data_IF_441895106232
#
_entry.id   IF_441895106232
#
_cell.length_a   1.000
_cell.length_b   1.000
_cell.length_c   1.000
_cell.angle_alpha   90.00
_cell.angle_beta   90.00
_cell.angle_gamma   90.00
#
_symmetry.space_group_name_H-M   'P 1'
#
loop_
_entity.id
_entity.type
_entity.pdbx_description
1 polymer ?
#
# COMPACT_ATOMS: atom_id res chain seq x y z
N UNK A 1 -14.12 18.49 34.13
CA UNK A 1 -15.00 18.82 34.98
C UNK A 1 -15.96 17.58 34.99
N UNK A 2 -16.51 16.52 36.15
CA UNK A 2 -17.40 15.87 35.78
C UNK A 2 -16.75 14.40 35.37
N UNK A 3 -17.09 13.04 35.83
CA UNK A 3 -17.41 12.91 37.16
C UNK A 3 -17.22 11.05 37.52
N UNK A 4 -15.88 10.35 37.82
CA UNK A 4 -16.05 9.30 39.09
C UNK A 4 -17.11 7.71 37.65
N UNK A 5 -15.67 6.93 37.94
CA UNK A 5 -15.89 5.61 38.80
C UNK A 5 -16.83 4.71 38.96
N UNK A 6 -16.06 3.49 38.15
CA UNK A 6 -17.16 2.03 39.07
C UNK A 6 -15.07 1.13 39.43
N UNK A 7 -15.34 0.99 40.34
CA UNK A 7 -14.64 -0.14 40.87
C UNK A 7 -15.44 -1.84 40.72
N UNK A 8 -14.54 -2.70 40.19
CA UNK A 8 -15.04 -3.54 40.95
C UNK A 8 -14.05 -4.42 41.42
N UNK A 9 -13.91 -5.06 42.83
CA UNK A 9 -13.41 -5.52 43.33
C UNK A 9 -13.32 -7.14 43.12
N UNK A 10 -12.65 -8.03 42.72
CA UNK A 10 -12.96 -9.56 42.64
C UNK A 10 -11.63 -9.78 43.63
N UNK A 11 -11.62 -10.77 45.18
CA UNK A 11 -11.30 -11.04 45.91
C UNK A 11 -10.31 -11.88 45.41
N UNK A 12 -9.17 -12.40 45.41
CA UNK A 12 -8.49 -13.15 46.40
C UNK A 12 -8.49 -15.01 45.99
N UNK A 13 -7.78 -15.55 45.38
CA UNK A 13 -7.28 -16.73 45.69
C UNK A 13 -5.73 -16.87 45.27
N UNK A 14 -5.16 -17.30 46.55
CA UNK A 14 -3.89 -17.14 46.96
C UNK A 14 -2.91 -18.84 46.91
N UNK A 15 -1.77 -19.17 46.81
CA UNK A 15 -1.02 -20.57 47.01
C UNK A 15 -1.10 -20.92 45.87
N UNK A 16 0.33 -21.18 45.00
CA UNK A 16 1.55 -21.89 45.68
C UNK A 16 2.91 -21.33 45.56
N UNK A 17 3.75 -20.96 46.43
CA UNK A 17 5.12 -20.68 46.38
C UNK A 17 5.94 -21.45 45.46
N UNK A 18 6.46 -20.73 44.41
CA UNK A 18 7.61 -21.57 44.25
C UNK A 18 8.67 -20.40 44.06
N UNK A 19 9.39 -21.00 45.19
CA UNK A 19 10.52 -19.87 45.36
C UNK A 19 11.59 -20.44 44.22
N UNK A 20 11.74 -19.33 43.55
CA UNK A 20 12.56 -19.31 41.95
C UNK A 20 13.26 -18.34 42.05
N UNK A 21 14.41 -18.10 42.75
CA UNK A 21 15.36 -16.86 42.45
C UNK A 21 15.90 -16.52 41.08
N UNK A 22 15.30 -15.82 40.23
CA UNK A 22 15.68 -15.43 38.91
C UNK A 22 15.82 -14.48 38.20
N UNK A 23 16.39 -13.48 38.91
CA UNK A 23 16.64 -12.02 38.44
C UNK A 23 16.40 -11.99 36.92
N UNK A 24 15.92 -12.03 36.17
CA UNK A 24 14.91 -12.35 35.01
C UNK A 24 14.37 -10.64 34.66
N UNK A 25 14.88 -9.47 34.47
CA UNK A 25 14.26 -8.26 33.79
C UNK A 25 13.16 -9.03 32.70
N UNK A 26 11.72 -8.92 32.96
CA UNK A 26 10.67 -9.01 32.03
C UNK A 26 10.70 -7.93 30.98
N UNK A 27 11.43 -8.09 30.17
CA UNK A 27 11.60 -7.34 29.17
C UNK A 27 10.10 -7.49 28.36
N UNK A 28 9.13 -6.77 28.55
CA UNK A 28 7.82 -6.47 27.45
C UNK A 28 8.56 -7.03 26.24
N UNK A 29 8.12 -7.72 25.83
CA UNK A 29 8.07 -8.38 24.17
C UNK A 29 8.44 -6.93 23.35
N UNK A 30 9.39 -7.32 22.76
CA UNK A 30 9.63 -5.72 21.84
C UNK A 30 8.59 -6.18 21.01
N UNK A 31 7.35 -4.69 20.89
CA UNK A 31 6.49 -4.50 19.56
C UNK A 31 6.67 -5.66 18.48
N UNK A 32 6.14 -6.77 17.81
CA UNK A 32 6.48 -7.07 16.46
C UNK A 32 6.95 -5.67 15.73
N UNK A 33 7.73 -6.11 15.15
CA UNK A 33 8.60 -4.92 14.07
C UNK A 33 7.06 -4.60 13.02
N UNK A 34 7.05 -3.64 12.74
CA UNK A 34 6.08 -2.75 12.01
C UNK A 34 6.15 -3.86 10.66
N UNK A 35 4.66 -3.74 10.38
CA UNK A 35 4.67 -5.12 8.87
C UNK A 35 5.02 -4.34 7.81
N UNK A 36 6.24 -4.63 7.14
CA UNK A 36 6.15 -3.65 6.02
C UNK A 36 5.60 -3.79 4.59
N UNK A 37 5.27 -2.72 4.00
CA UNK A 37 4.23 -2.47 2.68
C UNK A 37 4.11 -4.10 1.91
N UNK A 38 3.16 -4.28 1.66
CA UNK A 38 2.68 -5.64 0.96
C UNK A 38 3.17 -6.10 -0.46
N UNK A 39 3.42 -6.70 -0.51
CA UNK A 39 4.05 -7.36 -2.22
C UNK A 39 2.73 -7.31 -3.22
N UNK A 40 3.29 -6.22 -3.75
CA UNK A 40 2.45 -5.56 -5.03
C UNK A 40 3.12 -6.38 -6.48
N UNK A 41 3.81 -7.67 -6.45
CA UNK A 41 4.11 -8.15 -7.44
C UNK A 41 3.14 -9.21 -8.65
N UNK A 42 3.30 -8.43 -9.92
CA UNK A 42 2.15 -9.57 -10.43
C UNK A 42 1.61 -8.47 -11.61
N UNK A 43 0.74 -9.00 -12.84
CA UNK A 43 0.36 -8.43 -13.89
C UNK A 43 -0.94 -8.20 -13.47
N UNK A 44 -1.21 -7.30 -13.90
CA UNK A 44 -2.63 -6.40 -14.05
C UNK A 44 -3.38 -6.07 -15.46
N UNK A 45 -4.95 -6.39 -15.46
CA UNK A 45 -5.42 -5.63 -16.26
C UNK A 45 -6.53 -3.86 -15.57
N UNK A 46 -6.31 -3.28 -16.61
CA UNK A 46 -7.05 -2.06 -16.18
C UNK A 46 -8.65 -2.09 -16.08
N UNK A 47 -9.25 -1.47 -15.06
CA UNK A 47 -10.39 -1.81 -14.64
C UNK A 47 -11.43 -0.31 -14.26
N UNK A 48 -10.16 0.76 -14.39
CA UNK A 48 -10.61 2.02 -14.39
C UNK A 48 -9.73 3.03 -14.62
N UNK A 49 -9.73 4.22 -15.37
CA UNK A 49 -8.85 5.41 -15.38
C UNK A 49 -9.73 6.73 -15.18
N UNK A 50 -8.95 7.45 -14.02
CA UNK A 50 -9.57 8.69 -13.96
C UNK A 50 -8.77 9.61 -13.78
N UNK A 51 -8.64 10.43 -14.79
CA UNK A 51 -7.54 11.31 -15.53
C UNK A 51 -8.19 13.13 -16.11
N UNK A 52 -7.88 14.42 -15.53
CA UNK A 52 -7.92 15.44 -16.64
C UNK A 52 -9.79 15.28 -16.70
N UNK A 53 -10.60 14.92 -15.35
CA UNK A 53 -11.94 14.35 -15.53
C UNK A 53 -12.50 13.55 -16.03
N UNK A 54 -11.95 13.00 -17.35
CA UNK A 54 -12.43 11.91 -17.73
C UNK A 54 -12.53 10.90 -16.32
N UNK A 55 -13.28 10.03 -16.74
CA UNK A 55 -13.17 8.54 -15.91
C UNK A 55 -13.96 7.60 -16.63
N UNK A 56 -13.10 6.45 -17.26
CA UNK A 56 -13.41 5.60 -18.22
C UNK A 56 -12.81 4.11 -17.98
N UNK A 57 -12.99 2.94 -18.29
CA UNK A 57 -13.10 1.64 -17.98
C UNK A 57 -13.23 0.75 -18.68
N UNK A 58 -12.88 -0.46 -19.06
CA UNK A 58 -13.65 -1.51 -20.06
C UNK A 58 -14.75 -1.41 -20.76
N UNK A 59 -15.25 -1.55 -22.06
CA UNK A 59 -14.46 -1.66 -23.19
C UNK A 59 -13.42 -0.23 -24.04
N UNK A 60 -14.17 0.68 -22.70
CA UNK A 60 -13.20 1.78 -23.60
C UNK A 60 -11.70 2.15 -23.26
N UNK A 61 -11.76 1.74 -22.19
CA UNK A 61 -10.38 1.90 -21.86
C UNK A 61 -9.94 0.33 -21.54
N UNK A 62 -8.79 -0.11 -21.97
CA UNK A 62 -7.93 -1.06 -21.33
C UNK A 62 -6.20 -1.14 -21.56
N UNK A 63 -5.95 -1.79 -20.60
CA UNK A 63 -4.47 -1.41 -20.30
C UNK A 63 -4.29 -2.47 -19.49
N UNK A 64 -2.63 -3.10 -19.04
CA UNK A 64 -1.46 -3.52 -18.28
C UNK A 64 -0.71 -2.50 -17.59
N UNK A 65 -0.82 -3.74 -16.40
CA UNK A 65 0.48 -2.62 -15.14
C UNK A 65 1.16 -3.84 -14.85
N UNK A 66 2.08 -3.89 -14.93
CA UNK A 66 3.26 -5.08 -14.65
C UNK A 66 3.86 -4.47 -13.47
N UNK A 67 4.21 -4.90 -12.09
CA UNK A 67 4.93 -5.14 -10.69
C UNK A 67 6.03 -5.96 -10.62
N UNK A 68 6.66 -5.52 -10.27
CA UNK A 68 8.36 -6.91 -9.99
C UNK A 68 9.07 -6.16 -9.41
N UNK A 69 8.14 -6.51 -7.59
CA UNK A 69 8.90 -6.39 -6.12
C UNK A 69 10.24 -7.13 -6.29
N UNK A 70 11.63 -5.97 -6.10
CA UNK A 70 12.89 -6.82 -6.23
C UNK A 70 13.62 -6.92 -4.79
N UNK A 71 13.00 -5.36 -4.34
CA UNK A 71 13.43 -5.45 -2.48
C UNK A 71 12.71 -5.04 -1.90
N UNK A 72 12.72 -5.16 -0.64
CA UNK A 72 12.01 -4.95 0.78
C UNK A 72 12.92 -4.73 2.11
N UNK A 73 12.63 -3.38 2.82
CA UNK A 73 13.79 -2.94 3.57
C UNK A 73 12.65 -2.01 4.50
N UNK A 74 12.34 -2.82 5.83
CA UNK A 74 11.73 -1.52 6.56
C UNK A 74 9.93 -1.18 6.75
N UNK A 75 9.89 -0.41 6.12
CA UNK A 75 8.48 -0.02 6.01
C UNK A 75 8.62 0.21 4.50
N UNK A 76 9.52 -0.08 3.85
CA UNK A 76 9.67 0.37 2.19
C UNK A 76 9.88 -1.05 1.38
N UNK A 77 9.03 -0.58 0.62
CA UNK A 77 9.61 -1.66 -0.77
C UNK A 77 9.72 -1.33 -2.23
N UNK A 78 10.64 -1.81 -3.52
CA UNK A 78 10.53 -1.59 -4.55
C UNK A 78 10.83 -1.98 -5.49
N UNK A 79 11.11 -2.14 -6.99
CA UNK A 79 10.91 -2.99 -7.88
C UNK A 79 10.92 -1.97 -9.36
N UNK A 80 10.90 -2.68 -10.17
CA UNK A 80 10.72 -2.29 -11.29
C UNK A 80 8.99 -2.60 -11.84
N UNK A 81 8.67 -1.40 -13.11
CA UNK A 81 7.29 -1.46 -13.08
C UNK A 81 7.33 -1.11 -14.71
N UNK A 82 6.44 -1.85 -15.82
CA UNK A 82 5.73 -1.32 -16.81
C UNK A 82 4.27 -1.01 -16.72
N UNK A 83 3.73 -0.39 -17.65
CA UNK A 83 2.34 -0.08 -18.07
C UNK A 83 1.75 0.24 -18.78
N UNK A 84 0.45 0.16 -19.51
CA UNK A 84 0.11 1.16 -20.94
C UNK A 84 -1.40 0.70 -20.53
N UNK A 85 -1.74 2.03 -21.09
CA UNK A 85 -3.25 2.53 -20.86
C UNK A 85 -3.11 2.56 -22.35
N UNK A 86 -4.57 2.55 -23.06
CA UNK A 86 -5.41 3.29 -23.90
C UNK A 86 -6.90 3.94 -23.93
N UNK A 87 -7.05 5.03 -24.47
CA UNK A 87 -8.53 5.58 -24.39
C UNK A 87 -8.61 6.05 -25.65
N UNK A 88 -8.98 4.87 -26.84
CA UNK A 88 -9.06 5.39 -27.95
C UNK A 88 -10.34 6.36 -28.45
N UNK A 89 -11.51 6.81 -27.64
CA UNK A 89 -12.00 7.55 -28.24
C UNK A 89 -11.54 8.93 -27.79
N UNK A 90 -10.87 9.14 -26.69
CA UNK A 90 -9.90 10.20 -26.57
C UNK A 90 -8.79 10.69 -27.24
N UNK A 91 -8.69 9.85 -27.87
CA UNK A 91 -7.17 9.49 -28.46
C UNK A 91 -5.71 9.11 -26.86
N UNK A 92 -6.03 8.77 -26.35
CA UNK A 92 -5.21 8.50 -24.99
C UNK A 92 -4.57 7.37 -25.15
N UNK A 93 -2.76 7.53 -25.20
CA UNK A 93 -2.16 6.47 -24.83
C UNK A 93 -1.07 6.82 -24.11
N UNK A 94 -0.64 6.20 -23.03
CA UNK A 94 -0.26 5.76 -21.72
C UNK A 94 0.81 5.02 -21.90
N UNK A 95 2.05 5.23 -21.47
CA UNK A 95 3.27 3.94 -21.87
C UNK A 95 4.24 4.37 -20.95
N UNK A 96 4.58 3.47 -19.84
CA UNK A 96 5.59 3.79 -18.90
C UNK A 96 6.89 2.56 -18.36
N UNK A 97 7.75 2.56 -18.65
CA UNK A 97 8.87 2.06 -17.76
C UNK A 97 9.44 2.21 -16.56
N UNK A 98 9.93 2.16 -15.72
CA UNK A 98 10.78 2.38 -14.78
C UNK A 98 10.82 1.20 -13.53
N UNK A 99 10.90 2.53 -12.04
CA UNK A 99 11.31 2.07 -11.02
C UNK A 99 10.25 2.28 -10.64
N UNK A 100 9.71 1.79 -9.00
CA UNK A 100 8.83 2.18 -8.32
C UNK A 100 9.31 1.76 -6.97
N UNK A 101 8.87 3.16 -6.24
CA UNK A 101 8.78 2.61 -4.48
C UNK A 101 7.71 2.40 -4.11
N UNK A 102 7.33 1.97 -3.10
CA UNK A 102 6.10 1.91 -1.93
C UNK A 102 6.77 2.12 -0.48
N UNK A 103 5.82 2.49 0.38
CA UNK A 103 5.94 2.29 1.78
C UNK A 103 4.68 1.88 2.07
N UNK A 104 4.98 1.58 3.64
CA UNK A 104 3.58 0.71 4.72
C UNK A 104 2.48 1.46 5.01
N UNK A 105 2.99 3.18 4.93
CA UNK A 105 2.09 4.34 5.17
C UNK A 105 1.03 4.40 3.87
N UNK A 106 1.02 4.02 2.49
CA UNK A 106 0.82 3.78 1.42
C UNK A 106 0.85 4.78 0.52
N UNK A 107 1.86 5.27 1.03
CA UNK A 107 3.05 6.59 -0.36
C UNK A 107 3.55 5.58 -1.14
N UNK A 108 3.42 6.12 -2.42
CA UNK A 108 3.65 5.54 -3.71
C UNK A 108 4.64 6.53 -4.69
N UNK A 109 5.86 6.15 -5.00
CA UNK A 109 6.68 7.20 -6.00
C UNK A 109 6.78 5.95 -6.95
N UNK A 110 7.00 6.64 -8.34
CA UNK A 110 7.54 5.95 -9.35
C UNK A 110 8.68 6.95 -10.26
N UNK A 111 9.26 6.33 -10.94
CA UNK A 111 10.54 6.69 -11.64
C UNK A 111 10.22 6.03 -12.99
N UNK A 112 9.53 6.37 -14.08
CA UNK A 112 9.31 6.49 -15.20
C UNK A 112 10.46 6.84 -16.04
N UNK A 113 10.52 6.02 -17.40
CA UNK A 113 11.13 6.83 -18.43
C UNK A 113 10.23 7.93 -19.50
N UNK A 114 8.96 8.45 -18.93
CA UNK A 114 8.19 9.08 -19.31
C UNK A 114 8.01 10.30 -18.27
N UNK A 115 7.84 9.46 -16.63
CA UNK A 115 6.85 10.34 -16.17
C UNK A 115 7.62 10.07 -14.33
N UNK A 116 8.26 10.92 -13.70
CA UNK A 116 8.79 10.83 -12.41
C UNK A 116 7.05 11.30 -11.82
N UNK A 117 6.57 10.37 -10.90
CA UNK A 117 5.37 10.69 -10.64
C UNK A 117 5.26 9.89 -8.68
N UNK A 118 4.94 11.34 -7.98
CA UNK A 118 4.20 10.49 -6.58
C UNK A 118 2.83 10.76 -6.46
N UNK A 119 2.62 9.84 -5.20
CA UNK A 119 1.19 9.66 -4.91
C UNK A 119 1.38 8.44 -3.64
N UNK A 120 -0.36 7.91 -3.73
CA UNK A 120 -0.56 6.87 -3.19
C UNK A 120 -0.83 5.54 -3.65
N UNK A 121 -1.30 4.62 -3.14
CA UNK A 121 -1.08 3.19 -3.11
C UNK A 121 -2.26 2.93 -2.18
N UNK A 122 -3.34 1.43 -2.44
CA UNK A 122 -4.11 0.97 -1.59
C UNK A 122 -4.25 -0.36 -2.58
N UNK A 123 -3.95 -1.60 -2.09
CA UNK A 123 -4.39 -2.79 -2.20
C UNK A 123 -5.24 -3.38 -1.15
N UNK A 124 -6.86 -4.17 -1.97
CA UNK A 124 -7.97 -4.48 -0.94
C UNK A 124 -8.01 -6.20 -2.09
N UNK A 125 -7.50 -6.76 -1.46
CA UNK A 125 -7.41 -8.20 -2.20
C UNK A 125 -6.63 -8.45 -3.32
N UNK A 126 -7.13 -8.34 -4.50
CA UNK A 126 -6.50 -8.26 -6.19
C UNK A 126 -6.89 -7.37 -6.44
N UNK A 127 -7.66 -5.84 -5.87
CA UNK A 127 -7.27 -4.68 -6.86
C UNK A 127 -6.34 -3.33 -5.65
N UNK A 128 -5.73 -3.20 -6.92
CA UNK A 128 -4.71 -2.34 -6.94
C UNK A 128 -5.05 -0.90 -6.95
N UNK A 129 -5.23 0.02 -6.35
CA UNK A 129 -5.51 1.28 -7.01
C UNK A 129 -3.91 2.11 -6.40
N UNK A 130 -4.01 2.96 -7.44
CA UNK A 130 -2.90 3.92 -7.60
C UNK A 130 -3.29 5.51 -7.69
N UNK A 131 -3.37 6.08 -6.96
CA UNK A 131 -3.06 7.80 -7.25
C UNK A 131 -2.21 8.87 -7.25
N UNK A 132 -2.13 9.20 -8.26
CA UNK A 132 -0.48 10.25 -8.68
C UNK A 132 -1.23 11.08 -8.36
N UNK A 133 -0.45 12.41 -7.22
CA UNK A 133 -0.64 13.61 -7.42
C UNK A 133 0.16 14.73 -7.71
N UNK A 134 1.25 14.37 -8.22
CA UNK A 134 2.72 14.70 -8.51
C UNK A 134 3.48 14.71 -9.81
N UNK A 135 3.61 15.23 -11.02
CA UNK A 135 3.38 16.30 -11.24
C UNK A 135 2.01 16.82 -11.33
N UNK A 136 1.05 17.24 -10.96
CA UNK A 136 -0.26 18.08 -11.18
C UNK A 136 -0.81 17.53 -12.55
N UNK A 137 0.27 17.68 -13.82
CA UNK A 137 -0.05 17.21 -14.77
C UNK A 137 0.16 15.80 -15.06
N UNK A 138 0.66 15.21 -14.23
CA UNK A 138 0.21 13.68 -14.34
C UNK A 138 -0.58 13.04 -12.76
N UNK A 139 -1.32 14.03 -12.59
CA UNK A 139 -2.31 13.50 -12.00
C UNK A 139 -3.44 12.91 -12.14
N UNK A 140 -4.06 11.41 -11.27
CA UNK A 140 -4.44 10.30 -11.90
C UNK A 140 -4.94 9.44 -11.01
N UNK A 141 -5.95 8.69 -11.19
CA UNK A 141 -6.27 7.67 -9.84
C UNK A 141 -6.41 6.46 -11.43
N UNK A 142 -5.62 5.60 -10.79
CA UNK A 142 -5.98 4.06 -11.79
C UNK A 142 -6.24 2.67 -11.02
N UNK A 143 -7.24 2.36 -11.51
CA UNK A 143 -7.41 0.83 -10.54
C UNK A 143 -7.12 -0.17 -11.57
N UNK A 144 -6.51 -1.13 -10.83
CA UNK A 144 -6.02 -2.44 -11.51
C UNK A 144 -6.44 -3.67 -10.76
N UNK A 145 -7.48 -4.94 -11.61
CA UNK A 145 -6.94 -6.23 -11.20
C UNK A 145 -6.22 -6.79 -11.30
N UNK A 146 -5.50 -7.53 -10.37
CA UNK A 146 -4.74 -8.57 -10.52
C UNK A 146 -5.04 -9.95 -11.26
N UNK A 147 -4.32 -10.29 -12.22
CA UNK A 147 -4.52 -11.57 -13.09
C UNK A 147 -4.33 -13.05 -12.24
#
# INVERSE_FOLDING_TARGET
MKKRLLRLCVPLVVVTLVAGCGGGDTMDPEPPAPAGPPDLSGTYSLVSLNQGGLTVGPPLATGTFTLSQTSSSGDSASGTMTYEVSVPSAGIMLQDQGTFTIRADGSWQQSGTEVQALGTYTLAGNVLTVTVTEPLAAASTTVWQRQ
#
